data_IF_908482629453
#
_entry.id   IF_908482629453
#
_cell.length_a   1.000
_cell.length_b   1.000
_cell.length_c   1.000
_cell.angle_alpha   90.00
_cell.angle_beta   90.00
_cell.angle_gamma   90.00
#
_symmetry.space_group_name_H-M   'P 1'
#
loop_
_entity.id
_entity.type
_entity.pdbx_description
1 polymer ?
#
# COMPACT_ATOMS: atom_id res chain seq x y z
N UNK A 1 12.61 7.11 -12.11
CA UNK A 1 11.88 8.36 -12.69
C UNK A 1 12.99 8.19 -14.16
N UNK A 2 11.88 8.77 -15.14
CA UNK A 2 12.05 8.99 -16.52
C UNK A 2 13.13 9.71 -17.01
N UNK A 3 14.25 9.80 -17.72
CA UNK A 3 15.19 10.55 -18.27
C UNK A 3 14.37 11.13 -19.44
N UNK A 4 14.38 12.79 -19.97
CA UNK A 4 14.34 13.40 -21.24
C UNK A 4 15.70 13.24 -22.29
N UNK A 5 14.62 12.61 -23.00
CA UNK A 5 15.26 12.98 -24.20
C UNK A 5 15.26 14.68 -24.83
N UNK A 6 15.68 15.52 -24.48
CA UNK A 6 15.92 16.60 -24.52
C UNK A 6 16.93 17.63 -25.83
N UNK A 7 17.92 16.56 -26.20
CA UNK A 7 18.89 16.85 -27.13
C UNK A 7 18.97 15.15 -27.99
N UNK A 8 19.03 15.19 -28.75
CA UNK A 8 19.43 13.88 -29.97
C UNK A 8 20.68 13.29 -29.80
N UNK A 9 20.76 13.07 -28.23
CA UNK A 9 22.07 12.08 -28.06
C UNK A 9 21.64 10.67 -28.51
N UNK A 10 22.47 9.93 -29.15
CA UNK A 10 21.82 8.51 -29.29
C UNK A 10 22.36 7.33 -27.94
N UNK A 11 23.23 7.96 -27.49
CA UNK A 11 22.81 7.06 -25.75
C UNK A 11 21.41 7.03 -25.37
N UNK A 12 20.58 8.02 -25.10
CA UNK A 12 19.32 7.97 -25.01
C UNK A 12 18.40 6.74 -26.06
N UNK A 13 18.61 6.32 -26.52
CA UNK A 13 18.28 5.40 -28.05
C UNK A 13 18.91 3.87 -27.29
N UNK A 14 20.05 3.82 -27.04
CA UNK A 14 20.55 2.72 -26.61
C UNK A 14 19.59 2.59 -24.56
N UNK A 15 19.85 3.60 -24.11
CA UNK A 15 19.38 3.27 -22.91
C UNK A 15 17.74 2.82 -22.85
N UNK A 16 17.20 3.51 -23.81
CA UNK A 16 15.48 2.95 -24.02
C UNK A 16 15.27 1.18 -24.72
N UNK A 17 16.62 0.53 -25.71
CA UNK A 17 17.09 -0.01 -26.09
C UNK A 17 16.83 -1.48 -25.06
N UNK A 18 17.98 -1.17 -23.75
CA UNK A 18 17.30 -2.40 -22.59
C UNK A 18 17.05 -1.84 -21.45
N UNK A 19 15.70 -1.14 -21.51
CA UNK A 19 14.63 -1.68 -21.09
C UNK A 19 14.49 0.00 -20.09
N UNK A 20 15.77 0.92 -20.16
CA UNK A 20 15.49 2.22 -19.20
C UNK A 20 14.02 2.79 -20.03
N UNK A 21 13.24 3.27 -18.71
CA UNK A 21 12.67 4.90 -19.48
C UNK A 21 13.21 6.06 -19.58
N UNK A 22 12.69 5.76 -21.01
CA UNK A 22 13.49 7.31 -21.56
C UNK A 22 11.87 8.24 -22.52
N UNK A 23 11.80 9.18 -21.72
CA UNK A 23 10.42 9.95 -22.18
C UNK A 23 10.85 11.09 -23.83
N UNK A 24 10.29 11.35 -24.77
CA UNK A 24 10.58 12.24 -25.84
C UNK A 24 9.83 13.87 -25.11
N UNK A 25 10.73 14.88 -25.38
CA UNK A 25 10.47 16.25 -24.73
C UNK A 25 9.17 16.33 -24.57
N UNK A 26 8.08 16.27 -26.19
CA UNK A 26 6.71 16.36 -25.99
C UNK A 26 5.70 15.36 -25.08
N UNK A 27 6.06 14.43 -24.61
CA UNK A 27 5.37 13.83 -23.51
C UNK A 27 5.56 13.99 -21.94
N UNK A 28 7.06 14.53 -21.83
CA UNK A 28 7.52 15.09 -20.66
C UNK A 28 6.75 16.89 -20.09
N UNK A 29 6.41 17.37 -21.19
CA UNK A 29 6.01 18.66 -21.33
C UNK A 29 4.67 18.72 -20.96
N UNK A 30 3.77 17.27 -21.07
CA UNK A 30 2.53 17.22 -21.25
C UNK A 30 2.05 16.07 -20.07
N UNK A 31 2.84 15.53 -18.88
CA UNK A 31 2.95 14.48 -17.74
C UNK A 31 1.73 15.78 -17.15
N UNK A 32 0.43 14.45 -17.00
CA UNK A 32 -0.77 14.41 -15.67
C UNK A 32 -0.57 14.02 -15.27
N UNK A 33 0.31 14.13 -13.63
CA UNK A 33 0.20 12.81 -12.99
C UNK A 33 -0.35 12.77 -11.42
N UNK A 34 -1.69 12.31 -12.01
CA UNK A 34 -3.00 12.69 -10.84
C UNK A 34 -2.84 11.48 -9.74
N UNK A 35 -3.33 12.19 -8.29
CA UNK A 35 -2.74 11.56 -7.28
C UNK A 35 -3.15 9.97 -7.35
N UNK A 36 -2.06 9.45 -6.69
CA UNK A 36 -2.18 7.66 -6.29
C UNK A 36 -2.83 7.57 -4.94
N UNK A 37 -3.72 6.58 -4.83
CA UNK A 37 -4.23 6.75 -3.12
C UNK A 37 -3.85 4.99 -2.56
N UNK A 38 -3.07 4.89 -1.85
CA UNK A 38 -2.70 4.11 -1.32
C UNK A 38 -3.43 3.87 0.32
N UNK A 39 -4.10 2.33 0.50
CA UNK A 39 -4.99 1.75 1.52
C UNK A 39 -3.56 1.53 2.56
N UNK A 40 -3.73 1.69 4.05
CA UNK A 40 -2.42 0.94 4.75
C UNK A 40 -3.34 0.08 6.14
N UNK A 41 -3.51 -1.40 5.67
CA UNK A 41 -4.39 -1.97 6.37
C UNK A 41 -2.69 -2.53 7.35
N UNK A 42 -3.00 -2.06 8.97
CA UNK A 42 -2.11 -1.69 9.78
C UNK A 42 -2.66 -2.94 10.83
N UNK A 43 -2.10 -3.77 11.12
CA UNK A 43 -2.07 -5.54 11.51
C UNK A 43 -1.49 -5.07 12.78
N UNK A 44 -0.13 -4.25 13.00
CA UNK A 44 0.98 -4.40 14.07
C UNK A 44 -0.29 -4.38 15.11
N UNK A 45 0.77 -4.58 16.30
CA UNK A 45 -0.22 -4.73 17.78
C UNK A 45 0.18 -3.10 18.57
N UNK A 46 -0.41 -2.73 19.26
CA UNK A 46 -0.75 -1.36 19.84
C UNK A 46 0.29 -0.59 20.37
N UNK A 47 1.51 -1.22 20.85
CA UNK A 47 2.84 -0.54 20.89
C UNK A 47 3.54 -0.18 19.61
N UNK A 48 3.10 -1.06 18.71
CA UNK A 48 3.72 -0.60 17.75
C UNK A 48 2.77 -0.03 16.37
N UNK A 49 1.46 0.34 16.69
CA UNK A 49 0.82 0.90 15.78
C UNK A 49 1.36 2.24 15.12
N UNK A 50 2.27 3.28 16.04
CA UNK A 50 2.40 4.54 15.47
C UNK A 50 4.05 4.47 14.91
N UNK A 51 4.64 3.26 14.98
CA UNK A 51 5.91 2.88 14.70
C UNK A 51 5.78 2.85 13.09
N UNK A 52 4.90 1.65 13.28
CA UNK A 52 4.17 1.47 11.72
C UNK A 52 4.09 2.20 10.66
N UNK A 53 3.20 3.16 11.08
CA UNK A 53 2.60 4.24 10.40
C UNK A 53 4.26 5.08 9.73
N UNK A 54 4.50 5.27 10.76
CA UNK A 54 6.15 6.10 10.68
C UNK A 54 7.11 5.88 9.79
N UNK A 55 7.27 4.28 9.94
CA UNK A 55 7.70 3.40 8.97
C UNK A 55 7.32 3.64 7.54
N UNK A 56 5.93 3.06 7.54
CA UNK A 56 5.56 2.82 5.66
C UNK A 56 5.09 3.97 5.19
N UNK A 57 4.91 5.26 5.88
CA UNK A 57 4.30 7.22 5.59
C UNK A 57 6.11 6.88 5.25
N UNK A 58 7.43 6.60 5.75
CA UNK A 58 8.47 7.62 4.87
C UNK A 58 8.84 6.82 4.06
N UNK A 59 8.63 5.21 3.66
CA UNK A 59 8.99 4.77 2.60
C UNK A 59 8.28 5.16 1.83
N UNK A 60 6.51 4.92 1.35
CA UNK A 60 5.95 5.83 0.92
C UNK A 60 6.31 7.28 0.39
N UNK A 61 6.68 7.86 1.42
CA UNK A 61 6.68 9.52 1.33
C UNK A 61 7.92 9.56 0.22
N UNK A 62 9.37 8.74 0.05
CA UNK A 62 10.25 8.74 -0.56
C UNK A 62 10.51 7.68 -1.85
N UNK A 63 9.21 6.75 -2.06
CA UNK A 63 8.92 6.15 -3.12
C UNK A 63 8.62 6.54 -4.64
N UNK A 64 8.27 7.89 -4.93
CA UNK A 64 8.45 8.78 -6.03
C UNK A 64 8.32 10.47 -5.15
N UNK A 65 8.90 11.28 -5.51
CA UNK A 65 9.19 12.58 -5.92
C UNK A 65 8.12 13.33 -6.52
N UNK A 66 7.63 13.00 -7.61
CA UNK A 66 6.85 13.95 -9.08
C UNK A 66 5.18 13.22 -8.25
N UNK A 67 5.16 12.21 -7.70
CA UNK A 67 3.44 11.64 -7.78
C UNK A 67 2.64 12.53 -6.32
N UNK A 68 1.73 12.63 -6.16
CA UNK A 68 1.05 13.08 -4.94
C UNK A 68 0.01 11.46 -4.58
N UNK A 69 0.72 11.11 -3.27
CA UNK A 69 0.88 10.18 -2.58
C UNK A 69 -0.13 10.42 -1.56
N UNK A 70 -1.64 10.16 -1.70
CA UNK A 70 -2.30 9.58 -0.18
C UNK A 70 -2.56 8.51 0.54
N UNK A 71 -2.42 8.72 1.70
CA UNK A 71 -2.40 7.75 2.43
C UNK A 71 -3.47 7.15 3.17
N UNK A 72 -4.20 6.02 3.26
CA UNK A 72 -5.33 6.01 3.82
C UNK A 72 -5.03 4.95 4.55
N UNK A 73 -5.16 5.09 5.95
CA UNK A 73 -5.28 4.02 7.34
C UNK A 73 -6.92 3.45 7.86
N UNK A 74 -6.92 2.18 7.19
CA UNK A 74 -7.88 1.17 7.48
C UNK A 74 -7.77 0.28 8.39
N UNK A 75 -8.80 0.07 9.29
CA UNK A 75 -8.95 -1.03 10.07
C UNK A 75 -9.95 -2.14 8.87
N UNK A 76 -10.05 -3.48 9.54
CA UNK A 76 -11.16 -4.42 9.57
C UNK A 76 -11.38 -4.98 10.83
N UNK A 77 -13.08 -5.92 11.22
CA UNK A 77 -13.23 -6.31 12.36
C UNK A 77 -11.89 -7.33 13.11
N UNK A 78 -11.98 -7.89 14.04
CA UNK A 78 -11.23 -9.04 14.89
C UNK A 78 -9.90 -8.49 15.35
N UNK A 79 -9.67 -6.90 14.44
CA UNK A 79 -8.28 -7.06 15.43
C UNK A 79 -8.71 -5.73 17.15
N UNK A 80 -8.04 -6.70 17.51
CA UNK A 80 -8.45 -6.46 19.16
C UNK A 80 -7.17 -5.12 19.55
N UNK A 81 -7.86 -3.24 19.88
CA UNK A 81 -6.91 -2.58 20.66
C UNK A 81 -7.82 -2.41 21.53
N UNK A 82 -6.98 -1.70 22.29
CA UNK A 82 -7.58 -1.04 23.82
C UNK A 82 -6.97 0.12 24.13
N UNK A 83 -7.63 1.00 25.04
CA UNK A 83 -6.99 2.06 25.48
C UNK A 83 -6.63 3.25 24.84
N UNK A 84 -5.84 3.71 24.44
CA UNK A 84 -5.56 5.08 23.75
C UNK A 84 -5.41 4.44 22.23
N UNK A 85 -4.85 3.24 22.00
CA UNK A 85 -5.15 2.52 20.26
C UNK A 85 -6.15 2.66 19.75
N UNK A 86 -7.32 2.24 20.94
CA UNK A 86 -8.30 2.07 19.97
C UNK A 86 -9.20 3.35 19.66
N UNK A 87 -8.92 4.46 20.81
CA UNK A 87 -9.38 5.96 20.67
C UNK A 87 -8.70 6.74 18.88
N UNK A 88 -7.40 6.46 18.76
CA UNK A 88 -6.60 7.00 17.90
C UNK A 88 -7.02 5.80 16.43
N UNK A 89 -7.30 4.56 16.71
CA UNK A 89 -7.84 3.94 15.38
C UNK A 89 -9.45 4.43 15.18
N UNK A 90 -10.24 4.53 16.24
CA UNK A 90 -11.68 5.43 15.61
C UNK A 90 -11.59 6.75 15.12
N UNK A 91 -10.66 7.33 15.94
CA UNK A 91 -10.31 8.90 15.34
C UNK A 91 -9.31 9.04 13.76
N UNK A 92 -8.72 7.86 13.39
CA UNK A 92 -8.29 8.60 12.17
C UNK A 92 -8.18 7.64 11.45
N UNK A 93 -8.94 6.03 11.54
CA UNK A 93 -8.66 5.01 10.53
C UNK A 93 -10.33 4.82 9.99
N UNK A 94 -10.38 4.64 8.63
CA UNK A 94 -11.52 4.47 7.63
C UNK A 94 -11.80 3.15 8.06
N UNK A 95 -13.25 2.57 7.33
CA UNK A 95 -13.66 1.64 7.35
C UNK A 95 -12.88 0.77 5.77
N UNK A 96 -12.84 -0.94 6.21
CA UNK A 96 -13.11 -1.36 4.44
C UNK A 96 -13.55 -0.93 3.94
N UNK A 97 -15.32 -0.57 4.13
CA UNK A 97 -16.44 -0.44 3.06
C UNK A 97 -16.04 1.07 2.15
N UNK A 98 -15.68 2.12 3.16
CA UNK A 98 -15.19 2.82 2.25
C UNK A 98 -13.83 3.07 1.39
N UNK A 99 -13.05 1.92 1.80
CA UNK A 99 -11.81 1.86 0.66
C UNK A 99 -12.35 0.99 -0.76
N UNK A 100 -13.41 0.04 -0.15
CA UNK A 100 -13.97 -0.44 -1.59
C UNK A 100 -15.09 0.67 -2.33
N UNK A 101 -15.10 2.12 -2.13
CA UNK A 101 -15.89 2.61 -2.72
C UNK A 101 -14.99 4.15 -3.44
N UNK A 102 -14.06 4.04 -2.79
CA UNK A 102 -13.00 5.08 -3.20
C UNK A 102 -12.19 4.50 -4.18
N UNK A 103 -11.47 2.96 -4.22
CA UNK A 103 -10.76 2.71 -4.63
C UNK A 103 -9.50 2.92 -4.54
N UNK A 104 -8.70 1.88 -4.56
CA UNK A 104 -7.04 2.44 -4.16
C UNK A 104 -6.35 1.54 -5.42
N UNK A 105 -5.10 2.54 -5.34
CA UNK A 105 -3.81 2.29 -6.36
C UNK A 105 -3.18 0.92 -5.74
N UNK A 106 -2.76 0.95 -4.58
CA UNK A 106 -1.97 0.37 -4.08
C UNK A 106 -2.58 -0.30 -2.80
N UNK A 107 -2.00 -1.11 -2.05
CA UNK A 107 -2.35 -2.11 -0.78
C UNK A 107 -1.54 -2.07 -0.12
N UNK A 108 -1.08 -1.80 0.94
CA UNK A 108 0.09 -2.07 2.12
C UNK A 108 -0.57 -3.21 3.77
N UNK A 109 -0.57 -4.32 3.71
CA UNK A 109 -0.88 -5.20 4.26
C UNK A 109 0.16 -5.55 5.39
N UNK A 110 0.11 -4.67 6.25
CA UNK A 110 1.13 -5.08 7.56
C UNK A 110 1.12 -6.30 8.30
N UNK A 111 2.00 -7.26 9.06
CA UNK A 111 2.00 -8.13 9.43
C UNK A 111 1.34 -7.63 10.92
N UNK A 112 0.90 -9.00 11.50
CA UNK A 112 0.57 -9.03 12.79
C UNK A 112 1.39 -10.28 13.44
N UNK A 113 0.89 -9.85 14.92
CA UNK A 113 1.10 -10.89 15.98
C UNK A 113 -0.09 -11.63 16.12
N UNK A 114 0.17 -12.76 15.76
CA UNK A 114 -0.65 -14.00 16.15
C UNK A 114 -0.58 -14.53 17.35
N UNK A 115 -2.17 -14.47 17.94
CA UNK A 115 -2.34 -15.02 19.01
C UNK A 115 -2.64 -16.60 19.24
N UNK A 116 -3.19 -17.07 17.79
CA UNK A 116 -3.62 -18.30 18.10
C UNK A 116 -2.40 -19.55 17.18
N UNK A 117 -2.14 -20.49 17.60
CA UNK A 117 -1.77 -21.33 16.85
C UNK A 117 -1.73 -21.22 14.97
N UNK A 118 -2.92 -21.31 14.74
CA UNK A 118 -3.17 -21.46 13.58
C UNK A 118 -3.84 -19.80 12.81
N UNK A 119 -3.56 -19.20 11.68
CA UNK A 119 -4.12 -18.50 11.13
C UNK A 119 -5.71 -17.96 11.37
N UNK A 120 -6.29 -19.20 10.64
CA UNK A 120 -7.49 -19.62 10.76
C UNK A 120 -8.28 -19.51 12.21
N UNK A 121 -7.85 -19.75 13.16
CA UNK A 121 -8.47 -19.31 14.38
C UNK A 121 -8.65 -17.99 15.12
N UNK A 122 -7.41 -17.25 14.41
CA UNK A 122 -7.39 -15.51 14.18
C UNK A 122 -8.86 -14.62 14.14
N UNK A 123 -9.28 -14.12 15.06
CA UNK A 123 -10.44 -13.38 14.36
C UNK A 123 -10.41 -12.12 13.93
N UNK A 124 -9.38 -11.55 13.04
CA UNK A 124 -9.62 -11.28 11.57
C UNK A 124 -9.23 -11.78 10.94
N UNK A 125 -9.37 -13.16 10.98
CA UNK A 125 -8.89 -14.02 9.48
C UNK A 125 -9.93 -13.99 8.43
N UNK A 126 -11.00 -14.01 9.15
CA UNK A 126 -12.09 -13.70 7.62
C UNK A 126 -12.36 -12.71 7.01
N UNK A 127 -12.07 -11.38 7.82
CA UNK A 127 -12.03 -10.19 7.58
C UNK A 127 -10.79 -9.64 6.47
N UNK A 128 -9.98 -10.79 7.03
CA UNK A 128 -8.43 -10.19 6.09
C UNK A 128 -8.76 -11.13 4.58
N UNK A 129 -9.33 -11.85 4.69
CA UNK A 129 -9.76 -12.93 3.54
C UNK A 129 -10.75 -12.01 2.67
N UNK A 130 -11.42 -10.91 3.19
CA UNK A 130 -12.16 -10.07 2.46
C UNK A 130 -11.27 -9.13 1.56
N UNK A 131 -10.38 -8.57 2.33
CA UNK A 131 -9.58 -7.56 1.90
C UNK A 131 -8.80 -7.80 0.64
N UNK A 132 -8.20 -9.44 0.89
CA UNK A 132 -7.55 -9.91 -0.06
C UNK A 132 -8.04 -10.25 -1.24
N UNK A 133 -9.51 -10.81 -1.16
CA UNK A 133 -10.02 -11.21 -2.64
C UNK A 133 -10.58 -9.70 -3.01
N UNK A 134 -11.25 -8.51 -2.33
CA UNK A 134 -11.43 -7.75 -2.84
C UNK A 134 -9.80 -7.13 -3.95
N UNK A 135 -9.20 -7.08 -2.88
CA UNK A 135 -7.28 -6.07 -3.37
C UNK A 135 -7.17 -6.97 -5.23
N UNK A 136 -7.12 -8.35 -4.75
CA UNK A 136 -7.17 -9.07 -6.23
C UNK A 136 -7.76 -8.85 -7.75
N UNK A 137 -8.82 -8.14 -7.52
CA UNK A 137 -10.08 -7.69 -8.70
C UNK A 137 -9.88 -6.30 -8.82
N UNK A 138 -9.64 -5.42 -7.46
CA UNK A 138 -10.00 -3.88 -7.12
C UNK A 138 -8.29 -2.93 -7.26
N UNK A 139 -7.00 -3.55 -6.85
CA UNK A 139 -5.87 -2.96 -6.33
C UNK A 139 -5.10 -3.42 -7.54
N UNK A 140 -4.18 -2.40 -8.14
CA UNK A 140 -3.19 -2.69 -9.14
C UNK A 140 -2.09 -3.37 -8.26
N UNK A 141 -1.31 -2.85 -7.22
CA UNK A 141 -0.60 -3.41 -6.61
C UNK A 141 -1.01 -3.73 -4.91
N UNK A 142 -0.68 -4.88 -4.34
CA UNK A 142 -0.45 -5.49 -3.16
C UNK A 142 1.14 -5.77 -2.83
N UNK A 143 1.20 -4.98 -1.13
CA UNK A 143 2.33 -4.93 -0.60
C UNK A 143 2.37 -5.99 0.99
N UNK A 144 2.55 -7.05 0.93
CA UNK A 144 2.58 -7.83 2.24
C UNK A 144 3.33 -7.54 2.84
N UNK A 145 3.91 -7.28 4.25
CA UNK A 145 4.78 -7.65 4.78
C UNK A 145 4.55 -8.91 5.87
N UNK A 146 5.61 -9.37 6.16
CA UNK A 146 5.91 -10.84 7.27
C UNK A 146 5.28 -11.96 7.02
N UNK A 147 4.08 -11.75 8.48
CA UNK A 147 3.03 -12.21 8.74
C UNK A 147 1.99 -12.44 7.40
N UNK A 148 1.43 -11.11 6.92
CA UNK A 148 0.67 -11.00 5.30
C UNK A 148 0.74 -11.69 4.12
N UNK A 149 2.45 -11.81 4.40
CA UNK A 149 2.88 -12.68 3.25
C UNK A 149 2.27 -14.10 3.71
N UNK A 150 2.60 -14.51 4.54
CA UNK A 150 1.80 -16.09 5.31
C UNK A 150 0.64 -16.38 4.80
N UNK A 151 -0.15 -15.11 4.92
CA UNK A 151 -1.55 -15.02 5.27
C UNK A 151 -1.83 -14.99 3.55
N UNK A 152 -1.35 -14.30 2.73
CA UNK A 152 -1.60 -14.51 1.41
C UNK A 152 -0.84 -15.40 0.56
N UNK A 153 0.08 -16.41 0.88
CA UNK A 153 0.24 -17.73 0.20
C UNK A 153 -0.84 -18.86 0.69
N UNK A 154 -1.01 -18.57 1.77
CA UNK A 154 -2.54 -19.95 2.52
C UNK A 154 -3.57 -19.41 1.62
N UNK A 155 -4.04 -18.24 1.49
CA UNK A 155 -4.91 -18.03 0.99
C UNK A 155 -5.14 -18.27 -0.83
N UNK A 156 -3.68 -18.00 -1.56
CA UNK A 156 -3.63 -18.29 -2.75
C UNK A 156 -3.31 -19.99 -3.23
#
# INVERSE_FOLDING_TARGET
MPLVRHIPLPTFDSLSDQGQEVLTLSRALKQDIRELHIGLLNMMPDAALRVTEQQFMRLIGNSNQIAQLYVHPFQIPGLQREGSAKRYVEQYYETFDKMKEEGLDALVITGANPQFPTLDQEPFWEPLQQVIAWAFENVTSVLCSCLATHALVKYL
#
